data_IF_384448411545
#
_entry.id   IF_384448411545
#
_cell.length_a   1.000
_cell.length_b   1.000
_cell.length_c   1.000
_cell.angle_alpha   90.00
_cell.angle_beta   90.00
_cell.angle_gamma   90.00
#
_symmetry.space_group_name_H-M   'P 1'
#
loop_
_entity.id
_entity.type
_entity.pdbx_description
1 polymer ?
#
# COMPACT_ATOMS: atom_id res chain seq x y z
N UNK A 1 -13.47 16.32 -10.31
CA UNK A 1 -12.75 15.63 -8.79
C UNK A 1 -12.47 13.98 -9.28
N UNK A 2 -11.11 13.86 -8.84
CA UNK A 2 -10.31 12.81 -9.15
C UNK A 2 -10.52 11.83 -7.61
N UNK A 3 -12.01 10.75 -8.49
CA UNK A 3 -12.38 9.98 -7.28
C UNK A 3 -11.63 8.56 -6.90
N UNK A 4 -11.29 8.43 -5.02
CA UNK A 4 -11.01 7.50 -4.81
C UNK A 4 -11.95 6.99 -3.42
N UNK A 5 -12.45 5.86 -3.66
CA UNK A 5 -13.33 4.97 -2.58
C UNK A 5 -12.94 4.31 -1.88
N UNK A 6 -13.14 4.34 -0.71
CA UNK A 6 -12.90 3.09 0.19
C UNK A 6 -13.77 1.99 0.38
N UNK A 7 -13.43 0.38 0.02
CA UNK A 7 -14.42 -0.48 -0.59
C UNK A 7 -15.70 -0.35 1.09
N UNK A 8 -16.88 -1.16 0.80
CA UNK A 8 -17.91 -1.04 1.85
C UNK A 8 -18.15 -3.02 1.72
N UNK A 9 -18.36 -3.43 2.37
CA UNK A 9 -18.58 -3.56 4.04
C UNK A 9 -16.70 -3.33 4.19
N UNK A 10 -16.09 -2.57 5.22
CA UNK A 10 -14.76 -2.96 5.74
C UNK A 10 -14.27 -4.29 5.93
N UNK A 11 -15.33 -5.01 6.21
CA UNK A 11 -14.62 -6.33 6.41
C UNK A 11 -14.10 -6.93 5.49
N UNK A 12 -14.59 -6.77 3.96
CA UNK A 12 -14.23 -7.22 2.57
C UNK A 12 -12.97 -6.49 2.18
N UNK A 13 -12.41 -5.72 2.53
CA UNK A 13 -11.20 -4.42 1.73
C UNK A 13 -10.19 -4.19 2.95
N UNK A 14 -10.05 -5.49 3.41
CA UNK A 14 -8.64 -5.61 4.33
C UNK A 14 -8.27 -6.80 3.88
N UNK A 15 -6.55 -6.97 4.46
CA UNK A 15 -5.85 -8.49 4.70
C UNK A 15 -5.31 -8.16 6.10
N UNK A 16 -5.98 -9.61 6.47
CA UNK A 16 -5.94 -9.58 7.88
C UNK A 16 -4.14 -10.56 8.21
N UNK A 17 -4.25 -11.39 7.65
CA UNK A 17 -2.51 -11.86 7.83
C UNK A 17 -1.57 -11.31 7.96
N UNK A 18 -0.63 -10.84 8.69
CA UNK A 18 0.32 -10.16 8.57
C UNK A 18 1.72 -10.86 7.73
N UNK A 19 1.29 -12.06 7.55
CA UNK A 19 2.70 -13.03 6.70
C UNK A 19 1.74 -13.16 4.95
N UNK A 20 0.67 -12.50 4.64
CA UNK A 20 0.18 -12.41 3.34
C UNK A 20 1.47 -11.99 2.50
N UNK A 21 1.37 -13.07 1.19
CA UNK A 21 2.11 -12.28 -0.11
C UNK A 21 1.88 -10.68 -0.04
N UNK A 22 2.79 -9.92 -0.22
CA UNK A 22 2.45 -8.88 -1.12
C UNK A 22 3.34 -8.66 -2.33
N UNK A 23 2.57 -8.65 -3.41
CA UNK A 23 2.88 -8.73 -4.64
C UNK A 23 3.14 -7.42 -5.17
N UNK A 24 3.99 -6.62 -5.85
CA UNK A 24 4.61 -5.53 -6.28
C UNK A 24 4.35 -5.69 -7.73
N UNK A 25 2.77 -4.44 -8.17
CA UNK A 25 2.64 -4.56 -9.46
C UNK A 25 3.11 -3.60 -10.30
N UNK A 26 4.33 -2.80 -10.02
CA UNK A 26 4.73 -1.94 -10.90
C UNK A 26 5.99 -1.64 -9.82
N UNK A 27 6.97 -2.62 -9.80
CA UNK A 27 8.51 -2.55 -9.64
C UNK A 27 9.43 -1.23 -9.78
N UNK A 28 9.23 -0.72 -11.13
CA UNK A 28 10.05 0.20 -10.88
C UNK A 28 8.97 2.05 -10.79
N UNK A 29 8.08 1.81 -10.02
CA UNK A 29 7.56 3.00 -9.32
C UNK A 29 8.55 3.84 -8.34
N UNK A 30 8.56 5.17 -8.84
CA UNK A 30 9.52 5.96 -8.05
C UNK A 30 9.14 5.74 -6.21
N UNK A 31 8.21 5.53 -6.08
CA UNK A 31 7.71 5.35 -4.97
C UNK A 31 8.14 3.65 -4.27
N UNK A 32 8.76 2.96 -4.81
CA UNK A 32 9.03 1.39 -4.92
C UNK A 32 10.46 1.34 -4.78
N UNK A 33 11.12 2.30 -5.38
CA UNK A 33 12.16 2.62 -5.97
C UNK A 33 13.63 3.17 -4.97
N UNK A 34 12.89 4.38 -4.49
CA UNK A 34 13.49 5.78 -3.93
C UNK A 34 13.07 6.23 -3.27
N UNK A 35 13.70 7.04 -2.26
CA UNK A 35 15.27 6.66 -1.95
C UNK A 35 15.36 5.15 -1.53
N UNK A 36 14.61 4.68 -1.13
CA UNK A 36 14.92 3.25 -0.83
C UNK A 36 14.33 2.08 -1.43
N UNK A 37 15.02 1.00 -2.07
CA UNK A 37 14.61 0.43 -2.53
C UNK A 37 13.37 -0.56 -2.07
N UNK A 38 12.25 -1.22 -2.60
CA UNK A 38 11.54 -1.91 -1.41
C UNK A 38 11.50 -2.84 -2.21
N UNK A 39 11.99 -4.48 -1.45
CA UNK A 39 11.78 -5.62 -2.15
C UNK A 39 11.21 -6.69 -0.86
N UNK A 40 11.33 -7.90 -0.94
CA UNK A 40 10.32 -9.01 -0.65
C UNK A 40 11.01 -8.88 1.28
N UNK A 41 12.60 -8.31 1.21
CA UNK A 41 12.35 -8.40 2.75
C UNK A 41 11.48 -7.33 3.74
N UNK A 42 11.55 -5.78 3.05
CA UNK A 42 10.46 -5.38 3.35
C UNK A 42 9.22 -5.27 3.82
N UNK A 43 8.76 -6.44 3.14
CA UNK A 43 7.57 -7.11 4.17
C UNK A 43 7.40 -8.55 5.20
N UNK A 44 8.99 -8.64 5.30
CA UNK A 44 9.34 -9.03 6.71
C UNK A 44 8.68 -8.63 7.98
N UNK A 45 8.42 -9.57 9.10
CA UNK A 45 8.48 -8.91 10.18
C UNK A 45 6.91 -7.90 10.70
N UNK A 46 6.40 -8.20 9.86
CA UNK A 46 5.36 -7.04 10.32
C UNK A 46 4.49 -7.60 11.24
N UNK A 47 3.63 -6.92 11.91
CA UNK A 47 3.14 -7.69 13.17
C UNK A 47 1.28 -7.40 12.90
N UNK A 48 0.30 -7.90 13.65
CA UNK A 48 -0.91 -8.21 12.80
C UNK A 48 -1.40 -8.65 11.86
N UNK A 49 -2.17 -6.95 11.35
CA UNK A 49 -2.67 -6.95 9.47
C UNK A 49 -1.15 -5.86 8.55
N UNK A 50 -1.98 -6.78 7.31
CA UNK A 50 -1.00 -6.04 6.60
C UNK A 50 -1.86 -4.77 6.39
N UNK A 51 -3.22 -4.29 5.85
CA UNK A 51 -3.84 -3.56 6.03
C UNK A 51 -5.39 -3.29 6.09
N UNK A 52 -5.59 -2.28 6.07
CA UNK A 52 -7.40 -2.16 6.79
C UNK A 52 -8.16 -0.89 5.97
N UNK A 53 -9.21 -0.73 5.57
CA UNK A 53 -9.78 -0.12 4.15
C UNK A 53 -9.58 0.29 3.00
N UNK A 54 -9.01 -0.70 2.63
CA UNK A 54 -8.23 -0.75 0.88
C UNK A 54 -9.66 -0.07 0.26
N UNK A 55 -9.08 0.84 -1.08
CA UNK A 55 -9.31 1.12 -1.63
C UNK A 55 -9.88 0.65 -2.87
N UNK A 56 -11.57 0.79 -3.12
CA UNK A 56 -12.12 -0.27 -4.12
C UNK A 56 -12.01 -0.01 -5.74
N UNK A 57 -12.21 1.45 -5.79
CA UNK A 57 -12.50 2.34 -7.25
C UNK A 57 -11.64 3.18 -7.33
N UNK A 58 -11.02 3.80 -7.99
CA UNK A 58 -10.27 5.06 -8.00
C UNK A 58 -11.06 5.71 -9.69
N UNK A 59 -10.35 6.37 -10.20
CA UNK A 59 -9.83 7.10 -11.38
C UNK A 59 -8.78 6.72 -11.97
N UNK A 60 -9.16 6.54 -13.46
CA UNK A 60 -7.77 6.62 -14.12
C UNK A 60 -6.28 6.94 -14.21
N UNK A 61 -6.17 7.83 -12.88
CA UNK A 61 -5.18 8.85 -12.59
C UNK A 61 -4.41 8.20 -11.83
N UNK A 62 -4.83 7.19 -10.86
CA UNK A 62 -4.68 6.08 -9.94
C UNK A 62 -3.76 4.91 -10.48
N UNK A 63 -3.09 4.78 -10.20
CA UNK A 63 -2.00 3.19 -10.09
C UNK A 63 -1.63 2.84 -9.32
N UNK A 64 -2.54 1.26 -8.71
CA UNK A 64 -2.48 0.41 -7.93
C UNK A 64 -0.76 0.10 -7.90
N UNK A 65 -0.20 0.21 -6.86
CA UNK A 65 1.54 -0.43 -6.60
C UNK A 65 1.83 -1.66 -6.01
N UNK A 66 0.81 -2.00 -5.23
CA UNK A 66 0.74 -3.67 -4.32
C UNK A 66 -0.43 -4.51 -4.61
N UNK A 67 -0.67 -5.88 -4.57
CA UNK A 67 -1.79 -7.01 -4.77
C UNK A 67 -1.77 -7.40 -3.38
N UNK A 68 -2.82 -7.78 -2.84
CA UNK A 68 -2.34 -9.12 -1.52
C UNK A 68 -3.74 -9.36 -1.00
N UNK A 69 -3.67 -10.69 -0.37
CA UNK A 69 -5.23 -11.35 0.14
C UNK A 69 -4.67 -11.93 1.16
N UNK A 70 -6.28 -12.65 1.87
CA UNK A 70 -6.18 -13.06 3.07
C UNK A 70 -6.26 -14.62 2.30
N UNK A 71 -5.92 -15.55 3.18
CA UNK A 71 -6.36 -17.03 2.45
C UNK A 71 -7.55 -17.39 2.12
N UNK A 72 -7.50 -17.86 0.51
CA UNK A 72 -8.99 -17.94 -0.18
C UNK A 72 -9.80 -17.08 -0.68
N UNK A 73 -9.33 -15.74 -0.41
CA UNK A 73 -10.27 -14.64 -1.19
C UNK A 73 -9.07 -13.94 -2.20
N UNK A 74 -9.59 -13.29 -2.92
CA UNK A 74 -9.17 -12.60 -3.83
C UNK A 74 -8.23 -11.53 -4.43
N UNK A 75 -6.90 -11.15 -4.59
CA UNK A 75 -5.70 -10.20 -4.71
C UNK A 75 -6.82 -8.86 -4.71
N UNK A 76 -6.55 -8.10 -3.59
CA UNK A 76 -7.04 -6.36 -3.47
C UNK A 76 -6.24 -6.04 -3.60
N UNK A 77 -6.35 -4.31 -4.66
CA UNK A 77 -5.01 -3.63 -5.36
C UNK A 77 -4.98 -2.38 -4.53
N UNK A 78 -6.34 -2.10 -3.77
CA UNK A 78 -6.13 -0.79 -3.25
C UNK A 78 -5.10 -0.40 -1.71
N UNK A 79 -4.66 -1.34 -1.41
CA UNK A 79 -3.74 -0.95 -0.62
C UNK A 79 -2.65 0.00 -0.50
N UNK A 80 -2.55 0.52 -1.31
CA UNK A 80 -1.20 1.41 -1.70
C UNK A 80 -2.04 1.88 -3.56
N UNK A 81 -1.94 3.22 -3.40
CA UNK A 81 -2.63 3.51 -4.91
C UNK A 81 -2.15 5.13 -5.25
N UNK A 82 -1.41 5.46 -5.99
CA UNK A 82 -1.01 6.76 -6.25
C UNK A 82 -1.21 7.52 -7.66
N UNK A 83 -1.52 8.90 -7.41
CA UNK A 83 -1.64 9.25 -8.82
C UNK A 83 -1.22 10.77 -8.78
N UNK A 84 -0.52 11.56 -10.09
CA UNK A 84 0.11 12.60 -9.95
C UNK A 84 -1.58 13.50 -10.72
N UNK A 85 -1.55 14.33 -9.90
CA UNK A 85 -2.85 15.31 -9.85
C UNK A 85 -2.19 17.15 -9.62
N UNK A 86 -2.35 17.35 -10.93
CA UNK A 86 -1.67 18.91 -11.40
C UNK A 86 -0.51 18.66 -10.90
N UNK A 87 -0.02 19.65 -9.90
CA UNK A 87 1.76 20.13 -9.66
C UNK A 87 2.29 18.96 -8.71
N UNK A 88 1.36 18.11 -8.12
CA UNK A 88 1.80 17.22 -6.69
C UNK A 88 1.00 15.80 -6.73
N UNK A 89 1.26 14.91 -6.08
CA UNK A 89 1.10 13.54 -5.75
C UNK A 89 0.28 13.67 -4.69
N UNK A 90 -1.13 12.72 -5.31
CA UNK A 90 -1.90 11.90 -3.83
C UNK A 90 -1.79 10.26 -4.04
N UNK A 91 -1.01 10.01 -2.84
CA UNK A 91 -1.25 8.60 -2.71
C UNK A 91 -2.20 8.33 -1.70
N UNK A 92 -3.09 7.61 -1.95
CA UNK A 92 -3.69 6.52 -0.44
C UNK A 92 -2.87 5.43 -0.21
N UNK A 93 -2.98 5.24 1.34
CA UNK A 93 -2.07 3.64 1.69
C UNK A 93 -3.10 3.57 2.68
N UNK A 94 -3.61 2.21 2.85
CA UNK A 94 -3.89 1.77 3.72
C UNK A 94 -3.66 0.52 4.34
N UNK A 95 -1.90 0.43 4.27
CA UNK A 95 -1.12 -0.79 5.02
C UNK A 95 -1.32 0.29 6.58
N UNK A 96 -1.01 -0.83 7.38
CA UNK A 96 -1.07 -0.43 8.92
C UNK A 96 0.38 0.45 9.29
N UNK A 97 0.92 0.90 8.24
CA UNK A 97 2.28 1.47 8.53
C UNK A 97 2.88 1.88 9.35
N UNK A 98 1.98 2.94 10.79
CA UNK A 98 2.08 3.28 12.01
C UNK A 98 2.08 2.44 13.11
N UNK A 99 1.54 0.93 13.22
CA UNK A 99 1.53 -0.25 13.64
C UNK A 99 2.96 -0.82 13.48
N UNK A 100 3.31 -0.98 12.15
CA UNK A 100 4.72 -1.37 11.92
C UNK A 100 5.59 -0.29 12.50
N UNK A 101 5.61 0.48 12.21
CA UNK A 101 6.91 1.53 12.45
C UNK A 101 6.92 1.54 14.41
N UNK A 102 5.78 1.45 14.69
CA UNK A 102 5.67 1.57 16.52
C UNK A 102 6.53 0.27 16.78
N UNK A 103 6.25 -1.36 15.82
CA UNK A 103 6.99 -2.22 16.09
C UNK A 103 8.22 -2.24 15.55
N UNK A 104 8.92 -0.90 15.18
CA UNK A 104 10.02 -1.42 14.46
C UNK A 104 10.59 -1.67 13.50
N UNK A 105 9.67 -2.30 12.56
CA UNK A 105 9.62 -2.48 11.18
C UNK A 105 10.17 -1.98 10.29
N UNK A 106 11.51 -2.30 9.69
CA UNK A 106 12.53 -1.62 9.06
C UNK A 106 11.54 -1.28 7.73
N UNK A 107 11.11 -2.16 7.07
CA UNK A 107 10.46 -1.86 5.67
C UNK A 107 9.16 -0.75 5.41
N UNK A 108 8.62 -0.73 7.05
CA UNK A 108 7.57 0.42 6.82
C UNK A 108 8.16 1.34 6.72
N UNK A 109 9.59 2.08 7.62
CA UNK A 109 9.96 3.58 7.82
C UNK A 109 10.58 3.32 5.82
N UNK A 110 10.90 2.39 5.39
CA UNK A 110 11.48 2.72 4.34
C UNK A 110 10.19 3.14 3.21
N UNK A 111 9.41 2.42 3.43
CA UNK A 111 8.30 2.72 2.69
C UNK A 111 7.52 4.42 3.04
N UNK A 112 7.10 4.73 3.74
CA UNK A 112 7.10 5.71 4.65
C UNK A 112 7.81 6.91 4.07
N UNK A 113 9.66 6.34 4.14
CA UNK A 113 10.16 7.83 3.87
C UNK A 113 10.43 8.00 2.18
N UNK A 114 10.32 6.68 1.33
CA UNK A 114 9.32 6.77 -0.03
C UNK A 114 7.82 7.30 -0.11
N UNK A 115 7.32 7.63 0.58
CA UNK A 115 5.94 8.26 0.12
C UNK A 115 6.22 9.34 0.62
N UNK A 116 6.79 9.93 1.54
CA UNK A 116 6.94 11.34 1.71
C UNK A 116 7.87 11.96 0.56
N UNK A 117 8.45 11.44 -0.17
CA UNK A 117 9.71 12.12 -1.09
C UNK A 117 8.49 13.34 -1.77
N UNK A 118 9.33 14.10 -2.75
CA UNK A 118 8.55 15.14 -3.68
C UNK A 118 8.04 14.03 -4.74
N UNK A 119 6.99 14.86 -5.17
CA UNK A 119 6.30 14.80 -6.13
C UNK A 119 7.34 14.18 -7.99
#
# INVERSE_FOLDING_TARGET
>A
MRRLEIGKPSLRWRVTDPRAEVTVLTPEHPLLVGPNSIDAADWAGWDKERGLYFASRWDDVYEPLLAMHDVDEQPLKGALVSGIIGNGRHTHTSLVLHHQMDKLVPGAFCLMANLVQPA
#
